data_IF_385882501847
#
_entry.id   IF_385882501847
#
_cell.length_a   1.000
_cell.length_b   1.000
_cell.length_c   1.000
_cell.angle_alpha   90.00
_cell.angle_beta   90.00
_cell.angle_gamma   90.00
#
_symmetry.space_group_name_H-M   'P 1'
#
loop_
_entity.id
_entity.type
_entity.pdbx_description
1 polymer ?
#
# COMPACT_ATOMS: atom_id res chain seq x y z
N UNK A 1 1.57 19.07 -9.34
CA UNK A 1 2.42 18.02 -8.48
C UNK A 1 1.78 17.95 -6.88
N UNK A 2 1.08 18.39 -6.88
CA UNK A 2 0.64 18.42 -5.11
C UNK A 2 -0.55 18.07 -5.17
N UNK A 3 -1.87 18.14 -6.11
CA UNK A 3 -2.58 17.22 -6.25
C UNK A 3 -2.71 15.65 -6.14
N UNK A 4 -1.61 14.82 -6.18
CA UNK A 4 -1.39 13.74 -6.03
C UNK A 4 -0.65 13.32 -5.50
N UNK A 5 -0.74 13.34 -3.78
CA UNK A 5 -0.29 13.01 -2.98
C UNK A 5 -1.16 11.79 -2.40
N UNK A 6 -0.26 10.74 -1.33
CA UNK A 6 -1.55 9.67 -0.90
C UNK A 6 -3.17 10.12 -0.20
N UNK A 7 -2.81 11.54 0.41
CA UNK A 7 -4.05 12.40 0.89
C UNK A 7 -4.84 12.71 -0.08
N UNK A 8 -4.57 12.66 -1.27
CA UNK A 8 -5.88 13.50 -2.36
C UNK A 8 -6.63 12.73 -2.62
N UNK A 9 -6.45 10.88 -2.84
CA UNK A 9 -7.38 9.81 -2.90
C UNK A 9 -8.00 9.96 -1.78
N UNK A 10 -7.42 10.25 -0.65
CA UNK A 10 -8.49 10.14 0.71
C UNK A 10 -9.71 10.92 0.16
N UNK A 11 -9.28 12.51 0.00
CA UNK A 11 -9.90 13.44 -0.35
C UNK A 11 -10.92 12.74 -1.20
N UNK A 12 -10.58 12.67 -2.31
CA UNK A 12 -11.29 12.51 -3.47
C UNK A 12 -12.72 11.64 -3.29
N UNK A 13 -12.24 10.53 -2.33
CA UNK A 13 -12.87 9.64 -2.27
C UNK A 13 -13.75 9.11 -0.66
N UNK A 14 -13.37 10.27 0.06
CA UNK A 14 -14.04 10.64 0.74
C UNK A 14 -13.77 9.28 2.27
N UNK A 15 -12.64 9.13 2.28
CA UNK A 15 -11.87 7.97 3.12
C UNK A 15 -11.03 8.77 3.80
N UNK A 16 -10.95 8.44 5.32
CA UNK A 16 -9.80 9.23 6.24
C UNK A 16 -8.53 9.05 5.73
N UNK A 17 -7.85 9.96 6.13
CA UNK A 17 -5.95 10.66 5.92
C UNK A 17 -5.92 9.79 7.81
N UNK A 18 -5.06 8.85 6.70
CA UNK A 18 -3.43 7.90 7.71
C UNK A 18 -2.68 8.01 7.74
N UNK A 19 -1.83 7.91 8.71
CA UNK A 19 -0.09 7.67 8.80
C UNK A 19 -0.21 6.40 7.56
N UNK A 20 0.69 6.79 6.81
CA UNK A 20 1.28 5.81 5.86
C UNK A 20 2.65 5.41 6.14
N UNK A 21 2.68 4.07 6.09
CA UNK A 21 4.70 3.80 6.27
C UNK A 21 5.44 4.36 4.89
N UNK A 22 4.27 4.81 3.82
CA UNK A 22 5.28 5.36 2.23
C UNK A 22 5.97 4.24 2.06
N UNK A 23 6.77 3.44 2.79
CA UNK A 23 7.87 2.50 1.92
C UNK A 23 7.27 0.78 2.41
N UNK A 24 5.90 0.53 2.48
CA UNK A 24 5.42 -0.39 2.79
C UNK A 24 5.51 -1.95 1.82
N UNK A 25 6.90 -2.79 1.97
CA UNK A 25 6.72 -4.51 1.36
C UNK A 25 7.53 -5.11 2.29
N UNK A 26 7.90 -6.16 1.97
CA UNK A 26 8.34 -7.49 2.52
C UNK A 26 9.39 -7.06 3.37
N UNK A 27 10.38 -6.75 3.15
CA UNK A 27 11.66 -6.69 3.33
C UNK A 27 11.65 -5.67 4.80
N UNK A 28 10.76 -4.45 4.71
CA UNK A 28 10.19 -3.72 5.96
C UNK A 28 9.35 -3.95 6.62
N UNK A 29 8.96 -5.65 7.06
CA UNK A 29 7.90 -5.62 7.72
C UNK A 29 8.96 -7.24 8.58
N UNK A 30 9.35 -7.00 9.87
CA UNK A 30 9.99 -8.08 10.50
C UNK A 30 8.35 -8.89 11.28
N UNK A 31 8.78 -10.27 11.18
CA UNK A 31 7.45 -11.26 11.81
C UNK A 31 8.27 -11.88 13.54
N UNK A 32 7.63 -12.34 13.68
CA UNK A 32 7.89 -13.17 15.42
C UNK A 32 8.52 -14.52 14.78
N UNK A 33 9.82 -14.92 15.54
CA UNK A 33 10.25 -16.29 15.65
C UNK A 33 9.36 -17.26 15.57
N UNK A 34 8.28 -16.86 16.94
CA UNK A 34 7.56 -17.87 17.25
C UNK A 34 6.24 -18.36 16.17
N UNK A 35 5.90 -17.03 15.83
CA UNK A 35 4.98 -17.27 14.66
C UNK A 35 4.68 -16.08 13.46
N UNK A 36 4.95 -17.16 12.98
CA UNK A 36 5.71 -16.41 10.95
C UNK A 36 4.58 -15.67 10.52
N UNK A 37 3.08 -16.00 11.19
CA UNK A 37 2.12 -15.23 10.59
C UNK A 37 1.58 -13.91 11.64
N UNK A 38 2.73 -13.80 12.63
CA UNK A 38 2.43 -12.20 13.23
C UNK A 38 3.65 -11.30 13.37
N UNK A 39 2.87 -9.92 12.73
CA UNK A 39 4.07 -8.84 12.14
C UNK A 39 4.93 -8.27 13.89
N UNK A 40 6.14 -8.73 14.07
CA UNK A 40 6.78 -7.99 15.31
C UNK A 40 6.83 -6.88 15.04
N UNK A 41 7.31 -6.15 13.77
CA UNK A 41 7.53 -4.34 13.91
C UNK A 41 7.53 -4.52 11.85
N UNK A 42 7.09 -2.56 12.32
CA UNK A 42 7.35 -2.48 10.88
C UNK A 42 8.57 -1.77 10.64
N UNK A 43 9.41 -1.63 10.18
CA UNK A 43 10.97 -0.97 10.01
C UNK A 43 10.53 0.16 9.02
N UNK A 44 11.71 0.91 8.27
CA UNK A 44 12.27 1.78 7.68
C UNK A 44 11.52 2.87 7.37
N UNK A 45 10.75 3.55 8.41
CA UNK A 45 9.56 4.77 8.29
C UNK A 45 10.00 5.95 7.72
N UNK A 46 11.50 5.94 6.67
CA UNK A 46 11.98 7.10 6.23
C UNK A 46 10.98 7.86 5.10
N UNK A 47 9.81 7.34 4.89
CA UNK A 47 9.10 7.48 3.45
C UNK A 47 7.75 7.67 4.01
N UNK A 48 7.82 8.15 5.71
CA UNK A 48 6.06 8.22 5.88
C UNK A 48 5.18 9.34 5.56
N UNK A 49 4.10 9.43 5.55
CA UNK A 49 3.21 10.08 5.28
C UNK A 49 1.57 10.45 5.85
N UNK A 50 1.21 11.50 5.58
CA UNK A 50 -0.46 11.74 5.94
C UNK A 50 -1.18 11.31 4.59
N UNK A 51 -1.64 10.27 4.41
CA UNK A 51 -2.47 9.86 2.60
C UNK A 51 -3.36 8.95 3.41
N UNK A 52 -3.92 8.23 2.03
CA UNK A 52 -4.79 6.82 2.28
C UNK A 52 -3.95 5.73 2.52
N UNK A 53 -5.22 4.70 3.39
CA UNK A 53 -4.31 3.56 3.69
C UNK A 53 -4.67 3.04 2.24
N UNK A 54 -4.92 2.90 1.56
CA UNK A 54 -5.05 1.89 0.11
C UNK A 54 -3.45 2.52 -0.33
N UNK A 55 -2.76 3.27 -0.05
CA UNK A 55 -1.19 3.08 -0.46
C UNK A 55 -0.28 2.47 -0.04
N UNK A 56 -0.24 2.21 1.59
CA UNK A 56 0.51 1.06 1.81
C UNK A 56 0.01 -0.78 1.57
N UNK A 57 -1.69 -0.70 1.19
CA UNK A 57 -2.09 -2.06 0.62
C UNK A 57 -1.61 -2.26 -1.13
N UNK A 58 -1.91 -1.14 -1.63
CA UNK A 58 -1.10 -1.40 -3.18
C UNK A 58 0.26 -1.31 -3.38
N UNK A 59 0.50 -1.32 -2.19
CA UNK A 59 2.65 -1.36 -2.76
C UNK A 59 3.16 -2.51 -2.02
N UNK A 60 2.17 -3.05 -1.10
CA UNK A 60 2.51 -4.42 -0.55
C UNK A 60 2.22 -5.58 -1.87
N UNK A 61 0.97 -5.40 -2.55
CA UNK A 61 0.00 -6.24 -3.21
C UNK A 61 1.23 -6.17 -4.72
N UNK A 62 1.63 -4.81 -4.99
CA UNK A 62 2.77 -4.75 -6.03
C UNK A 62 4.06 -5.62 -5.60
N UNK A 63 4.68 -5.17 -4.81
CA UNK A 63 5.97 -5.59 -4.73
C UNK A 63 5.95 -6.72 -4.49
N UNK A 64 5.33 -7.25 -3.32
CA UNK A 64 5.52 -8.45 -2.78
C UNK A 64 4.93 -10.09 -3.22
N UNK A 65 3.73 -9.30 -4.34
CA UNK A 65 3.13 -10.56 -4.84
C UNK A 65 3.30 -10.41 -6.05
N UNK A 66 2.77 -12.20 -6.64
CA UNK A 66 3.27 -12.05 -8.20
C UNK A 66 1.99 -11.37 -8.66
N UNK A 67 1.67 -11.60 -10.32
CA UNK A 67 0.40 -10.86 -11.16
C UNK A 67 -1.37 -12.03 -10.71
N UNK A 68 -0.23 -13.27 -10.95
CA UNK A 68 -1.37 -14.31 -10.76
C UNK A 68 -2.10 -14.21 -9.05
N UNK A 69 -1.56 -14.02 -8.65
CA UNK A 69 -1.97 -14.12 -6.81
C UNK A 69 -2.86 -12.81 -6.88
N UNK A 70 -2.41 -11.29 -7.75
CA UNK A 70 -3.34 -10.41 -7.26
C UNK A 70 -3.89 -10.33 -8.11
N UNK A 71 -4.22 -10.92 -9.21
CA UNK A 71 -5.41 -11.57 -10.13
C UNK A 71 -6.86 -11.93 -9.77
N UNK A 72 -6.02 -13.13 -8.84
CA UNK A 72 -7.17 -13.96 -8.18
C UNK A 72 -7.36 -13.19 -6.84
N UNK A 73 -6.59 -13.01 -5.99
CA UNK A 73 -7.02 -12.39 -4.55
C UNK A 73 -7.09 -11.03 -3.95
N UNK A 74 -6.99 -9.96 -4.76
CA UNK A 74 -7.07 -8.90 -4.56
C UNK A 74 -8.51 -8.44 -4.26
N UNK A 75 -9.42 -8.62 -4.32
CA UNK A 75 -10.63 -8.69 -3.92
C UNK A 75 -10.79 -9.46 -2.78
N UNK A 76 -10.44 -10.31 -2.54
CA UNK A 76 -10.51 -11.05 -1.12
C UNK A 76 -9.55 -10.30 0.04
N UNK A 77 -8.59 -9.93 -0.76
CA UNK A 77 -7.59 -9.31 0.62
C UNK A 77 -7.98 -8.08 0.99
N UNK A 78 -8.99 -7.41 0.12
CA UNK A 78 -9.18 -6.36 0.20
C UNK A 78 -10.41 -6.19 1.35
N UNK A 79 -11.24 -7.15 0.95
CA UNK A 79 -12.52 -7.35 1.40
C UNK A 79 -12.03 -7.78 3.17
N UNK A 80 -11.34 -8.59 3.44
CA UNK A 80 -10.05 -8.97 4.26
C UNK A 80 -9.77 -7.57 4.98
N UNK A 81 -9.34 -6.82 4.91
CA UNK A 81 -8.62 -5.65 5.33
C UNK A 81 -9.58 -4.61 5.66
N UNK A 82 -10.69 -4.24 4.74
CA UNK A 82 -11.87 -3.39 5.41
C UNK A 82 -12.73 -4.45 6.44
N UNK A 83 -12.99 -5.59 6.34
CA UNK A 83 -13.12 -6.14 7.82
C UNK A 83 -12.66 -6.52 8.79
N UNK A 84 -11.22 -5.68 8.84
CA UNK A 84 -10.78 -5.67 9.66
C UNK A 84 -10.56 -4.11 10.46
N UNK A 85 -10.87 -3.30 9.97
CA UNK A 85 -11.28 -1.37 10.32
C UNK A 85 -11.96 -1.86 11.07
N UNK A 86 -11.81 -1.00 12.17
CA UNK A 86 -12.96 -0.99 13.66
C UNK A 86 -13.97 0.03 12.87
N UNK A 87 -15.35 -0.07 12.99
CA UNK A 87 -15.94 1.05 12.63
C UNK A 87 -15.56 1.93 11.11
N UNK A 88 -15.16 1.41 10.10
CA UNK A 88 -14.81 2.67 9.19
C UNK A 88 -16.30 3.93 8.91
N UNK A 89 -15.88 4.78 8.85
CA UNK A 89 -16.65 5.58 8.46
C UNK A 89 -17.34 5.47 7.06
N UNK A 90 -16.64 5.05 6.09
CA UNK A 90 -16.90 4.70 4.28
C UNK A 90 -17.03 3.52 3.95
N UNK A 91 -17.84 3.06 3.14
CA UNK A 91 -17.77 1.91 2.04
C UNK A 91 -16.65 1.27 1.88
N UNK A 92 -16.63 0.09 1.59
CA UNK A 92 -15.99 -1.12 0.94
C UNK A 92 -15.59 -0.39 -0.23
N UNK A 93 -16.93 -0.22 -1.17
CA UNK A 93 -16.46 0.27 -2.70
C UNK A 93 -15.50 1.22 -2.78
N UNK A 94 -15.32 2.17 -1.56
CA UNK A 94 -14.53 3.33 -1.77
C UNK A 94 -13.20 2.94 -1.52
N UNK A 95 -13.12 1.79 -0.80
CA UNK A 95 -11.81 1.49 -0.57
C UNK A 95 -11.26 0.87 -1.72
N UNK A 96 -11.74 0.04 -2.54
CA UNK A 96 -11.43 -0.77 -3.80
C UNK A 96 -11.38 0.15 -4.63
N UNK A 97 -11.54 1.76 -4.82
CA UNK A 97 -11.30 2.67 -5.80
C UNK A 97 -10.72 3.16 -5.51
N UNK A 98 -9.98 4.00 -4.01
CA UNK A 98 -8.53 4.01 -3.72
C UNK A 98 -7.45 3.60 -3.82
N UNK A 99 -7.76 2.18 -3.67
CA UNK A 99 -6.54 0.91 -4.25
C UNK A 99 -6.60 0.84 -5.89
N UNK A 100 -7.93 1.02 -6.58
CA UNK A 100 -7.44 1.52 -8.07
C UNK A 100 -6.94 2.33 -8.30
N UNK A 101 -7.15 3.28 -7.53
CA UNK A 101 -6.51 4.77 -7.83
C UNK A 101 -4.87 4.91 -7.82
N UNK A 102 -4.70 4.27 -6.52
CA UNK A 102 -3.44 3.96 -6.22
C UNK A 102 -2.34 3.57 -6.73
N UNK A 103 -3.24 2.35 -7.86
CA UNK A 103 -2.12 1.21 -8.11
C UNK A 103 -0.81 1.70 -9.50
N UNK A 104 -1.35 3.01 -10.30
CA UNK A 104 -0.76 3.44 -11.21
C UNK A 104 0.64 4.25 -10.61
N UNK A 105 0.67 4.72 -9.73
CA UNK A 105 1.56 5.68 -8.40
C UNK A 105 2.52 4.52 -8.15
N UNK A 106 1.71 3.32 -7.59
CA UNK A 106 3.52 2.16 -7.21
C UNK A 106 3.82 1.55 -8.26
N UNK A 107 3.16 1.59 -9.46
CA UNK A 107 4.25 0.80 -10.75
C UNK A 107 5.15 2.27 -11.24
N UNK A 108 4.46 3.41 -10.91
CA UNK A 108 5.35 4.37 -11.62
C UNK A 108 6.87 4.65 -10.68
N UNK A 109 6.21 4.55 -9.12
CA UNK A 109 7.27 4.94 -8.64
C UNK A 109 8.42 3.83 -8.00
N UNK A 110 7.66 2.41 -8.69
CA UNK A 110 8.85 1.32 -9.02
C UNK A 110 9.72 1.25 -10.47
N UNK A 111 9.02 1.90 -11.82
CA UNK A 111 10.05 2.41 -12.89
C UNK A 111 11.16 3.50 -12.31
N UNK A 112 10.56 4.12 -11.96
CA UNK A 112 11.40 5.38 -11.43
C UNK A 112 12.72 4.68 -10.25
N UNK A 113 12.44 3.98 -9.90
CA UNK A 113 13.23 3.35 -9.01
C UNK A 113 14.57 2.63 -9.61
N UNK A 114 13.53 1.61 -10.53
CA UNK A 114 14.56 0.38 -10.91
C UNK A 114 15.47 1.59 -12.12
N UNK A 115 15.05 2.33 -12.53
CA UNK A 115 15.71 3.45 -13.41
C UNK A 115 16.96 3.82 -13.12
N UNK A 116 16.74 4.49 -11.62
CA UNK A 116 17.54 5.20 -10.70
C UNK A 116 18.92 4.12 -10.11
N UNK A 117 18.47 3.01 -10.34
CA UNK A 117 19.51 1.73 -9.77
C UNK A 117 20.33 0.97 -10.77
N UNK A 118 19.67 1.44 -11.70
CA UNK A 118 20.22 0.48 -13.22
C UNK A 118 21.69 1.23 -13.63
N UNK A 119 21.03 2.67 -13.58
CA UNK A 119 22.09 3.81 -13.76
C UNK A 119 23.51 3.38 -12.75
N UNK A 120 23.23 2.94 -11.59
CA UNK A 120 24.34 2.64 -11.07
C UNK A 120 25.11 1.21 -11.48
N UNK A 121 24.54 0.21 -12.33
CA UNK A 121 25.05 -0.59 -12.55
C UNK A 121 25.27 -0.58 -14.03
N UNK A 122 25.65 0.06 -14.42
CA UNK A 122 26.04 0.25 -16.44
C UNK A 122 27.48 1.40 -16.26
#
# INVERSE_FOLDING_TARGET
YHYYTAASVSEALGLPRVLIHGDLWSNNILWKNENPNEVGAFLDWQGFSVGSMAFDLSRILILCTSTSIRRAHTDSIISHYYKKLDRPSFAKFQLVDAYKETLPYQCAHMLFSIQLFAAQYS
#
